data_IF_229115913395
#
_entry.id   IF_229115913395
#
_cell.length_a   1.000
_cell.length_b   1.000
_cell.length_c   1.000
_cell.angle_alpha   90.00
_cell.angle_beta   90.00
_cell.angle_gamma   90.00
#
_symmetry.space_group_name_H-M   'P 1'
#
loop_
_entity.id
_entity.type
_entity.pdbx_description
1 polymer ?
#
# COMPACT_ATOMS: atom_id res chain seq x y z
N UNK A 1 -24.87 -6.82 6.58
CA UNK A 1 -23.95 -7.89 5.91
C UNK A 1 -22.91 -7.53 5.58
N UNK A 2 -21.89 -8.18 6.26
CA UNK A 2 -20.54 -7.65 5.90
C UNK A 2 -19.91 -8.87 5.16
N UNK A 3 -20.17 -8.46 3.78
CA UNK A 3 -19.73 -9.71 2.83
C UNK A 3 -17.87 -9.75 2.94
N UNK A 4 -18.05 -10.93 2.59
CA UNK A 4 -16.41 -11.42 2.75
C UNK A 4 -15.85 -11.70 1.33
N UNK A 5 -14.64 -11.74 1.25
CA UNK A 5 -13.93 -11.56 0.52
C UNK A 5 -13.72 -10.88 -1.17
N UNK A 6 -13.66 -9.88 -2.38
CA UNK A 6 -13.55 -9.85 -3.04
C UNK A 6 -11.95 -11.01 -3.36
N UNK A 7 -12.20 -11.18 -4.75
CA UNK A 7 -10.97 -12.15 -5.10
C UNK A 7 -9.58 -10.91 -5.66
N UNK A 8 -8.60 -11.22 -5.11
CA UNK A 8 -7.38 -10.23 -5.18
C UNK A 8 -7.74 -9.02 -5.80
N UNK A 9 -7.42 -7.80 -4.41
CA UNK A 9 -7.56 -6.98 -4.64
C UNK A 9 -6.58 -6.30 -5.97
N UNK A 10 -6.52 -5.71 -6.61
CA UNK A 10 -5.25 -5.14 -7.83
C UNK A 10 -4.80 -3.78 -7.04
N UNK A 11 -3.56 -4.23 -6.73
CA UNK A 11 -2.84 -3.70 -5.72
C UNK A 11 -1.53 -2.58 -6.21
N UNK A 12 -1.65 -1.49 -6.05
CA UNK A 12 -0.56 -0.22 -6.60
C UNK A 12 0.35 -0.63 -5.01
N UNK A 13 1.72 -0.80 -5.61
CA UNK A 13 2.76 -1.22 -4.48
C UNK A 13 4.02 0.09 -3.87
N UNK A 14 3.78 0.92 -3.01
CA UNK A 14 4.21 2.22 -2.67
C UNK A 14 5.43 1.58 -1.65
N UNK A 15 6.68 1.92 -2.70
CA UNK A 15 7.79 1.62 -1.51
C UNK A 15 8.50 3.31 -1.38
N UNK A 16 9.02 3.74 0.14
CA UNK A 16 9.64 5.19 -0.14
C UNK A 16 11.39 4.72 0.79
N UNK A 17 11.87 5.16 -0.37
CA UNK A 17 13.29 4.65 0.75
C UNK A 17 13.78 5.71 1.38
N UNK A 18 13.80 5.69 2.72
CA UNK A 18 14.62 6.31 3.66
C UNK A 18 16.19 5.88 3.58
N UNK A 19 17.16 7.09 4.34
CA UNK A 19 18.44 6.32 4.32
C UNK A 19 18.37 5.67 5.32
N UNK A 20 19.66 5.00 5.12
CA UNK A 20 19.84 3.77 5.73
C UNK A 20 19.22 2.21 5.40
N UNK A 21 18.37 2.41 4.47
CA UNK A 21 17.71 0.99 4.23
C UNK A 21 18.49 0.52 2.50
N UNK A 22 18.35 -0.30 2.86
CA UNK A 22 18.40 -1.43 1.53
C UNK A 22 16.59 -1.45 0.91
N UNK A 23 16.63 -0.60 -0.03
CA UNK A 23 15.53 -0.08 -1.43
C UNK A 23 15.17 -2.19 -2.11
N UNK A 24 16.16 -2.45 -2.59
CA UNK A 24 15.79 -4.18 -3.05
C UNK A 24 15.18 -4.79 -2.28
N UNK A 25 16.33 -5.27 -0.79
CA UNK A 25 15.54 -5.98 0.08
C UNK A 25 14.03 -6.07 0.59
N UNK A 26 13.76 -4.35 0.95
CA UNK A 26 12.04 -3.98 1.22
C UNK A 26 11.59 -3.98 0.46
N UNK A 27 11.35 -3.88 -0.79
CA UNK A 27 10.43 -4.33 -2.08
C UNK A 27 9.71 -5.40 -2.49
N UNK A 28 11.19 -6.57 -2.11
CA UNK A 28 10.70 -8.13 -1.98
C UNK A 28 10.40 -8.39 -1.14
N UNK A 29 10.66 -7.99 0.00
CA UNK A 29 9.85 -8.49 1.24
C UNK A 29 8.41 -7.87 1.08
N UNK A 30 7.99 -6.56 0.94
CA UNK A 30 7.30 -6.30 1.03
C UNK A 30 5.82 -6.78 -0.32
N UNK A 31 6.35 -7.44 -1.55
CA UNK A 31 5.83 -8.35 -2.35
C UNK A 31 5.14 -9.20 -1.90
N UNK A 32 6.15 -9.79 -1.16
CA UNK A 32 5.73 -11.44 -0.58
C UNK A 32 4.98 -10.90 0.94
N UNK A 33 4.85 -10.06 1.24
CA UNK A 33 3.96 -9.94 2.34
C UNK A 33 2.35 -9.49 1.53
N UNK A 34 2.09 -8.66 0.45
CA UNK A 34 1.03 -8.69 0.07
C UNK A 34 0.65 -9.28 -0.83
N UNK A 35 1.09 -10.62 -1.70
CA UNK A 35 0.60 -11.56 -2.12
C UNK A 35 -0.05 -12.91 -1.23
N UNK A 36 0.81 -12.53 0.23
CA UNK A 36 0.75 -13.70 1.53
C UNK A 36 -0.70 -12.90 2.06
N UNK A 37 -1.40 -11.78 1.30
CA UNK A 37 -2.64 -11.03 1.63
C UNK A 37 -3.28 -11.22 0.64
N UNK A 38 -3.21 -12.19 -0.21
CA UNK A 38 -3.77 -12.35 -1.69
C UNK A 38 -3.80 -11.31 -2.48
N UNK A 39 -3.27 -10.12 -2.23
CA UNK A 39 -2.98 -8.82 -3.48
C UNK A 39 -2.63 -8.73 -4.88
N UNK A 40 -2.90 -8.65 -5.49
CA UNK A 40 -2.57 -8.60 -7.29
C UNK A 40 -1.40 -7.59 -7.48
N UNK A 41 -0.23 -7.73 -7.16
CA UNK A 41 0.49 -6.18 -7.81
C UNK A 41 0.60 -6.01 -9.24
N UNK A 42 -0.14 -4.61 -9.51
CA UNK A 42 0.23 -4.21 -11.03
C UNK A 42 0.51 -3.24 -11.24
N UNK A 43 1.17 -2.68 -10.15
CA UNK A 43 2.29 -1.86 -10.25
C UNK A 43 3.35 -1.62 -9.38
N UNK A 44 4.11 -0.95 -9.55
CA UNK A 44 5.30 -0.57 -8.33
C UNK A 44 5.86 0.51 -8.42
N UNK A 45 5.51 1.55 -7.52
CA UNK A 45 6.30 3.18 -7.75
C UNK A 45 7.24 2.89 -6.14
N UNK A 46 8.26 3.60 -6.59
CA UNK A 46 9.22 3.95 -5.50
C UNK A 46 9.95 5.23 -5.65
N UNK A 47 9.88 6.33 -4.36
CA UNK A 47 10.27 7.34 -4.02
C UNK A 47 11.45 7.41 -3.00
N UNK A 48 12.53 8.20 -3.04
CA UNK A 48 13.74 8.17 -2.29
C UNK A 48 13.53 9.43 -1.58
N UNK A 49 13.12 9.83 -0.01
CA UNK A 49 13.14 11.01 0.75
C UNK A 49 13.77 10.76 1.91
N UNK A 50 14.73 12.01 2.19
CA UNK A 50 15.15 11.96 3.53
C UNK A 50 14.32 12.09 5.03
N UNK A 51 13.08 13.06 4.56
CA UNK A 51 12.34 12.92 5.68
C UNK A 51 10.86 12.36 4.84
N UNK A 52 9.87 11.93 5.41
CA UNK A 52 8.13 11.59 5.28
C UNK A 52 7.58 13.13 5.06
N UNK A 53 7.00 13.07 3.82
CA UNK A 53 6.01 14.40 4.11
C UNK A 53 4.80 14.17 5.12
N UNK A 54 4.34 15.39 5.72
CA UNK A 54 3.62 14.92 6.96
C UNK A 54 2.12 15.31 6.35
N UNK A 55 1.46 15.56 5.08
CA UNK A 55 0.50 15.43 4.39
C UNK A 55 0.08 14.00 4.11
N UNK A 56 1.27 13.57 2.97
CA UNK A 56 1.09 12.18 1.98
C UNK A 56 1.94 11.03 2.05
N UNK A 57 2.99 11.54 3.45
CA UNK A 57 4.60 10.60 3.18
C UNK A 57 5.52 10.26 2.32
N UNK A 58 4.62 9.90 1.07
CA UNK A 58 5.43 10.01 0.01
C UNK A 58 5.81 11.28 -0.76
N UNK A 59 4.67 12.50 -0.83
CA UNK A 59 4.97 14.09 -0.89
C UNK A 59 4.14 14.05 -2.10
N UNK A 60 3.85 15.21 -2.54
CA UNK A 60 2.74 15.42 -3.50
C UNK A 60 2.41 14.99 -4.56
N UNK A 61 4.21 15.11 -5.37
CA UNK A 61 3.80 14.67 -7.19
C UNK A 61 3.99 13.00 -6.79
N UNK A 62 4.28 12.40 -6.19
CA UNK A 62 4.73 10.95 -6.06
C UNK A 62 3.26 10.35 -6.16
N UNK A 63 2.40 11.55 -5.14
CA UNK A 63 0.49 10.83 -4.86
C UNK A 63 -0.08 11.61 -5.90
N UNK A 64 0.73 12.21 -7.14
CA UNK A 64 -0.37 12.08 -8.06
C UNK A 64 0.25 11.30 -9.26
N UNK A 65 1.53 10.76 -9.49
CA UNK A 65 1.92 9.71 -10.11
C UNK A 65 1.67 8.01 -9.40
N UNK A 66 1.27 8.44 -8.38
CA UNK A 66 0.33 6.63 -8.13
C UNK A 66 -1.14 6.63 -8.33
N UNK A 67 -2.13 8.08 -8.32
CA UNK A 67 -3.49 8.38 -8.54
C UNK A 67 -3.58 7.98 -10.29
N UNK A 68 -2.34 8.21 -10.93
CA UNK A 68 -2.14 8.08 -12.67
C UNK A 68 -2.02 6.56 -12.86
N UNK A 69 -1.03 6.00 -11.72
CA UNK A 69 -0.87 4.03 -12.06
C UNK A 69 -2.26 3.46 -11.31
N UNK A 70 -2.82 4.35 -10.55
CA UNK A 70 -4.28 3.73 -10.03
C UNK A 70 -5.55 3.48 -11.39
N UNK A 71 -5.75 5.13 -11.85
CA UNK A 71 -6.48 5.05 -12.88
C UNK A 71 -6.02 3.94 -14.72
N UNK A 72 -4.90 3.99 -14.75
CA UNK A 72 -4.08 3.14 -15.58
C UNK A 72 -4.00 2.10 -15.54
N UNK A 73 -4.12 1.22 -14.40
CA UNK A 73 -4.48 -0.05 -14.02
C UNK A 73 -5.76 -0.22 -13.49
N UNK A 74 -5.95 0.42 -13.14
CA UNK A 74 -7.37 0.19 -12.46
C UNK A 74 -7.12 -0.37 -11.22
N UNK A 75 -6.34 -0.16 -10.86
CA UNK A 75 -6.12 -0.76 -8.74
C UNK A 75 -6.97 -0.25 -8.40
N UNK A 76 -7.41 -1.41 -7.23
CA UNK A 76 -8.65 -0.85 -6.34
C UNK A 76 -8.47 -0.43 -4.96
N UNK A 77 -6.73 -0.86 -4.24
CA UNK A 77 -5.91 -1.01 -3.61
C UNK A 77 -4.73 -0.03 -4.05
N UNK A 78 -4.16 0.93 -2.51
CA UNK A 78 -2.75 1.38 -2.74
C UNK A 78 -2.03 0.50 -1.33
N UNK A 79 -1.04 0.05 -1.51
CA UNK A 79 -0.17 -0.81 -0.50
C UNK A 79 1.04 0.35 -0.38
N UNK A 80 1.17 0.92 0.62
CA UNK A 80 2.28 2.05 1.47
C UNK A 80 3.21 0.83 2.23
N UNK A 81 4.07 0.36 1.67
CA UNK A 81 5.27 -0.05 2.90
C UNK A 81 5.81 0.25 4.16
N UNK A 82 5.13 1.44 4.51
CA UNK A 82 5.71 1.96 5.83
C UNK A 82 3.94 2.37 7.01
N UNK A 83 4.49 2.71 8.01
CA UNK A 83 3.27 3.01 8.45
C UNK A 83 3.07 4.33 8.41
N UNK A 84 1.77 4.68 8.30
CA UNK A 84 0.89 6.08 8.11
C UNK A 84 0.46 6.71 9.09
N UNK A 85 0.27 7.84 9.06
CA UNK A 85 -0.85 8.52 10.16
C UNK A 85 -1.76 8.34 9.44
N UNK A 86 -3.62 8.46 10.53
CA UNK A 86 -4.79 8.19 9.84
C UNK A 86 -4.69 9.41 9.01
N UNK A 87 -4.29 10.47 9.20
CA UNK A 87 -4.26 11.85 8.32
C UNK A 87 -3.62 11.66 6.88
N UNK A 88 -2.51 10.81 7.04
CA UNK A 88 -1.72 10.31 5.69
C UNK A 88 -2.70 9.54 4.77
N UNK A 89 -3.30 8.71 5.73
CA UNK A 89 -3.72 7.59 5.46
C UNK A 89 -5.22 8.70 4.53
N UNK A 90 -5.86 8.96 5.29
CA UNK A 90 -7.24 9.67 4.40
C UNK A 90 -6.70 10.60 3.49
N UNK A 91 -5.71 11.27 3.32
CA UNK A 91 -5.47 12.22 2.54
C UNK A 91 -4.94 11.26 1.31
N UNK A 92 -3.82 10.38 1.26
CA UNK A 92 -3.91 9.39 0.29
C UNK A 92 -5.38 9.21 -0.33
N UNK A 93 -6.05 8.53 0.14
CA UNK A 93 -7.15 7.75 -0.52
C UNK A 93 -8.30 8.87 -1.17
N UNK A 94 -8.09 9.95 -1.08
CA UNK A 94 -8.87 11.07 -1.51
C UNK A 94 -8.19 11.59 -2.20
N UNK A 95 -6.99 11.57 -3.03
CA UNK A 95 -5.86 12.10 -3.75
C UNK A 95 -5.96 10.68 -4.97
N UNK A 96 -5.92 9.71 -3.91
CA UNK A 96 -5.89 8.25 -5.36
C UNK A 96 -7.43 7.67 -6.07
N UNK A 97 -8.23 7.98 -5.27
CA UNK A 97 -9.80 7.75 -5.33
C UNK A 97 -10.04 6.34 -5.00
N UNK A 98 -9.11 5.17 -4.52
CA UNK A 98 -9.18 3.97 -4.00
C UNK A 98 -8.85 3.95 -2.36
N UNK A 99 -9.29 2.88 -1.83
CA UNK A 99 -8.68 2.33 -0.30
C UNK A 99 -7.29 2.33 -0.15
N UNK A 100 -6.73 2.99 0.76
CA UNK A 100 -5.36 2.87 0.74
C UNK A 100 -5.34 1.79 2.16
N UNK A 101 -3.83 1.23 2.04
CA UNK A 101 -3.25 0.44 3.13
C UNK A 101 -1.85 0.91 3.68
N UNK A 102 -1.97 0.41 4.76
CA UNK A 102 -0.21 0.90 5.36
C UNK A 102 0.11 -0.06 5.91
N UNK A 103 1.22 -0.41 5.96
CA UNK A 103 2.21 -1.60 6.05
C UNK A 103 1.71 -2.34 7.54
N UNK A 104 1.16 -1.73 8.55
CA UNK A 104 0.44 -2.09 9.53
C UNK A 104 -0.56 -3.19 9.48
N UNK A 105 -1.57 -2.04 8.81
CA UNK A 105 -3.14 -2.53 8.16
C UNK A 105 -2.96 -3.69 7.37
N UNK A 106 -2.00 -4.03 6.34
CA UNK A 106 -1.60 -5.46 5.64
C UNK A 106 -1.54 -6.68 6.62
N UNK A 107 -0.64 -5.92 7.56
CA UNK A 107 0.06 -7.32 8.51
C UNK A 107 -1.29 -7.72 9.33
N UNK A 108 -2.05 -6.83 10.06
CA UNK A 108 -3.45 -7.11 10.66
C UNK A 108 -4.54 -7.65 9.52
N UNK A 109 -4.38 -7.34 8.74
CA UNK A 109 -5.50 -8.30 7.39
C UNK A 109 -5.34 -9.65 7.36
N UNK A 110 -3.96 -10.14 7.21
CA UNK A 110 -2.79 -11.23 7.12
C UNK A 110 -3.72 -12.17 8.44
N UNK A 111 -3.26 -11.47 9.66
CA UNK A 111 -3.54 -11.81 10.52
C UNK A 111 -5.07 -12.21 10.81
N UNK A 112 -6.01 -11.34 10.37
CA UNK A 112 -7.44 -11.54 10.77
C UNK A 112 -8.03 -12.93 9.47
N UNK A 113 -7.26 -13.05 8.52
CA UNK A 113 -7.49 -13.79 7.07
C UNK A 113 -7.02 -15.02 8.20
N UNK A 114 -6.02 -15.45 8.54
CA UNK A 114 -5.77 -16.42 9.18
C UNK A 114 -6.46 -16.89 10.71
N UNK A 115 -6.80 -16.17 11.32
CA UNK A 115 -7.41 -16.28 11.93
C UNK A 115 -9.30 -17.18 11.65
N UNK A 116 -9.47 -16.72 10.42
CA UNK A 116 -10.67 -17.37 9.80
C UNK A 116 -10.44 -19.03 9.56
N UNK A 117 -9.15 -19.22 9.05
CA UNK A 117 -9.14 -20.55 8.08
C UNK A 117 -8.84 -21.50 9.29
N UNK A 118 -8.88 -21.16 10.65
CA UNK A 118 -8.89 -22.15 11.59
C UNK A 118 -10.01 -22.30 12.61
N UNK A 119 -10.83 -21.95 11.66
CA UNK A 119 -12.51 -22.56 12.16
C UNK A 119 -13.06 -23.41 10.97
#
# INVERSE_FOLDING_TARGET
MFERPRPGNRAVLVQVDLPGEDPAERMGEFRELAASAGAEAVAELRTSRRTPDPRYYVGGGKAEEIARAVAETGADLVLVNHALTPAQERNLERRVSCRVLDRTGLILDIFAQRARSHE
#
